data_IF_028316966114
#
_entry.id   IF_028316966114
#
_cell.length_a   1.000
_cell.length_b   1.000
_cell.length_c   1.000
_cell.angle_alpha   90.00
_cell.angle_beta   90.00
_cell.angle_gamma   90.00
#
_symmetry.space_group_name_H-M   'P 1'
#
loop_
_entity.id
_entity.type
_entity.pdbx_description
1 polymer ?
#
# COMPACT_ATOMS: atom_id res chain seq x y z
N UNK A 1 -2.64 -18.60 -15.45
CA UNK A 1 -1.72 -19.33 -16.38
C UNK A 1 -1.75 -19.11 -17.55
N UNK A 2 -2.72 -18.06 -18.26
CA UNK A 2 -2.37 -17.60 -19.49
C UNK A 2 -1.43 -16.83 -19.31
N UNK A 3 -1.06 -15.64 -18.49
CA UNK A 3 -0.05 -14.91 -18.27
C UNK A 3 1.66 -15.58 -18.41
N UNK A 4 1.74 -16.77 -18.01
CA UNK A 4 2.88 -17.70 -18.67
C UNK A 4 3.02 -17.68 -20.63
N UNK A 5 1.90 -18.26 -20.70
CA UNK A 5 1.82 -18.47 -22.18
C UNK A 5 2.23 -17.31 -22.89
N UNK A 6 1.54 -16.14 -22.63
CA UNK A 6 2.41 -15.09 -23.22
C UNK A 6 3.63 -14.35 -23.24
N UNK A 7 3.96 -14.82 -21.64
CA UNK A 7 5.30 -14.37 -21.45
C UNK A 7 6.45 -15.27 -22.67
N UNK A 8 5.96 -16.69 -23.10
CA UNK A 8 6.94 -17.66 -23.21
C UNK A 8 6.69 -17.29 -24.79
N UNK A 9 5.54 -16.95 -25.80
CA UNK A 9 5.53 -16.18 -27.10
C UNK A 9 6.16 -14.78 -27.41
N UNK A 10 6.20 -14.20 -26.21
CA UNK A 10 6.98 -13.30 -26.42
C UNK A 10 8.59 -13.27 -26.68
N UNK A 11 8.70 -14.02 -25.64
CA UNK A 11 10.35 -14.64 -25.59
C UNK A 11 10.89 -15.43 -26.41
N UNK A 12 10.29 -16.33 -27.36
CA UNK A 12 10.40 -16.73 -28.71
C UNK A 12 10.43 -15.82 -29.67
N UNK A 13 9.84 -15.31 -30.01
CA UNK A 13 9.11 -13.74 -30.91
C UNK A 13 10.87 -12.93 -30.60
N UNK A 14 10.88 -12.52 -29.68
CA UNK A 14 12.07 -11.45 -29.53
C UNK A 14 13.55 -12.38 -29.83
N UNK A 15 13.96 -13.54 -29.28
CA UNK A 15 14.83 -14.39 -29.49
C UNK A 15 14.58 -14.69 -30.98
N UNK A 16 13.79 -15.36 -31.43
CA UNK A 16 13.95 -16.32 -32.96
C UNK A 16 14.24 -14.57 -34.02
N UNK A 17 14.05 -13.25 -33.73
CA UNK A 17 13.69 -12.31 -34.40
C UNK A 17 14.73 -11.03 -34.13
N UNK A 18 15.45 -11.07 -32.88
CA UNK A 18 16.19 -9.95 -32.79
C UNK A 18 17.53 -10.52 -32.09
N UNK A 19 18.62 -10.86 -32.88
CA UNK A 19 19.72 -10.44 -32.90
C UNK A 19 20.72 -9.07 -32.79
N UNK A 20 20.32 -8.96 -31.29
CA UNK A 20 21.27 -8.07 -30.71
C UNK A 20 22.63 -8.28 -30.83
N UNK A 21 23.10 -7.62 -31.70
CA UNK A 21 24.80 -7.77 -31.89
C UNK A 21 25.26 -7.04 -30.23
N UNK A 22 26.58 -8.23 -30.40
CA UNK A 22 27.11 -8.44 -29.28
C UNK A 22 28.17 -7.42 -28.63
N UNK A 23 27.85 -6.83 -27.56
CA UNK A 23 28.95 -5.66 -27.17
C UNK A 23 29.89 -5.90 -26.89
N UNK A 24 31.17 -5.61 -27.69
CA UNK A 24 32.32 -5.68 -27.56
C UNK A 24 32.93 -4.83 -26.20
N UNK A 25 34.42 -5.49 -25.83
CA UNK A 25 34.88 -5.28 -24.77
C UNK A 25 35.26 -3.73 -24.73
N UNK A 26 35.26 -2.86 -26.29
CA UNK A 26 35.93 -1.40 -26.40
C UNK A 26 34.47 -0.31 -26.45
N UNK A 27 33.82 -1.06 -26.05
CA UNK A 27 32.35 0.13 -26.11
C UNK A 27 32.68 0.58 -24.86
N UNK A 28 32.27 1.72 -24.98
CA UNK A 28 31.80 3.21 -24.03
C UNK A 28 30.77 2.63 -22.88
N UNK A 29 31.35 3.23 -22.08
CA UNK A 29 30.19 2.88 -20.61
C UNK A 29 28.65 3.84 -21.05
N UNK A 30 27.74 2.84 -20.68
CA UNK A 30 25.80 2.76 -21.05
C UNK A 30 25.90 4.58 -20.38
N UNK A 31 26.07 4.79 -19.34
CA UNK A 31 26.18 6.12 -18.98
C UNK A 31 26.55 7.40 -20.27
N UNK A 32 27.99 7.21 -20.80
CA UNK A 32 28.41 8.08 -21.44
C UNK A 32 27.34 7.97 -22.89
N UNK A 33 26.63 6.56 -23.50
CA UNK A 33 26.78 6.93 -24.58
C UNK A 33 24.94 7.48 -24.36
N UNK A 34 24.08 7.09 -22.96
CA UNK A 34 22.77 7.70 -23.28
C UNK A 34 23.23 9.51 -22.87
N UNK A 35 24.37 10.11 -22.30
CA UNK A 35 24.42 11.10 -22.26
C UNK A 35 25.06 12.48 -23.72
N UNK A 36 25.43 11.08 -24.57
CA UNK A 36 25.87 11.65 -26.24
C UNK A 36 24.27 11.38 -26.93
N UNK A 37 23.15 10.74 -26.64
CA UNK A 37 22.07 10.41 -27.13
C UNK A 37 21.37 11.55 -26.53
N UNK A 38 21.45 12.15 -25.56
CA UNK A 38 20.93 13.18 -24.93
C UNK A 38 21.24 14.87 -25.33
N UNK A 39 22.39 14.59 -26.06
CA UNK A 39 23.07 16.05 -26.47
C UNK A 39 23.62 16.67 -25.76
N UNK A 40 24.04 15.87 -24.74
CA UNK A 40 24.52 16.17 -22.86
C UNK A 40 26.05 15.81 -23.39
N UNK A 41 26.63 15.66 -24.22
CA UNK A 41 28.18 15.63 -24.43
C UNK A 41 28.63 16.84 -25.47
N UNK A 42 29.67 17.44 -25.16
CA UNK A 42 30.51 18.42 -25.78
C UNK A 42 32.07 18.05 -25.97
N UNK A 43 32.67 18.53 -27.16
CA UNK A 43 33.80 18.82 -27.38
C UNK A 43 34.79 17.56 -27.73
N UNK A 44 35.38 17.29 -27.43
CA UNK A 44 36.37 15.84 -27.72
C UNK A 44 35.86 14.63 -27.29
N UNK A 45 35.16 14.30 -26.27
CA UNK A 45 34.05 13.45 -25.67
C UNK A 45 33.36 13.11 -27.07
N UNK A 46 32.52 14.19 -27.10
CA UNK A 46 31.48 13.86 -28.04
C UNK A 46 31.64 13.74 -29.14
N UNK A 47 32.93 13.89 -30.02
CA UNK A 47 33.64 13.30 -31.16
C UNK A 47 34.13 12.28 -30.93
N UNK A 48 35.10 11.93 -30.30
CA UNK A 48 35.41 10.10 -29.68
C UNK A 48 34.12 9.44 -29.40
N UNK A 49 33.14 9.65 -29.09
CA UNK A 49 31.66 8.36 -29.13
C UNK A 49 31.16 8.35 -30.14
N UNK A 50 31.21 9.75 -31.16
CA UNK A 50 30.39 9.57 -32.06
C UNK A 50 31.24 8.69 -33.04
N UNK A 51 32.55 9.04 -33.25
CA UNK A 51 33.60 7.85 -34.14
C UNK A 51 33.63 6.56 -33.76
N UNK A 52 33.11 6.36 -32.14
CA UNK A 52 32.99 4.70 -32.04
C UNK A 52 31.60 4.49 -32.61
N UNK A 53 30.48 5.10 -32.04
CA UNK A 53 29.48 4.59 -32.61
C UNK A 53 29.13 4.78 -34.25
N UNK A 54 29.85 5.08 -35.08
CA UNK A 54 29.98 5.13 -36.56
C UNK A 54 30.55 3.60 -37.08
N UNK A 55 31.09 3.07 -36.20
CA UNK A 55 32.14 1.53 -36.39
C UNK A 55 31.34 0.35 -35.62
N UNK A 56 30.57 0.54 -34.31
CA UNK A 56 30.38 -0.23 -33.33
C UNK A 56 28.57 -0.53 -34.14
N UNK A 57 28.43 -1.90 -34.57
CA UNK A 57 26.90 -1.87 -34.63
C UNK A 57 25.61 -1.65 -33.66
N UNK A 58 26.48 -2.29 -32.20
CA UNK A 58 25.71 -2.60 -31.08
C UNK A 58 25.69 -0.77 -30.40
N UNK A 59 26.43 -0.12 -30.70
CA UNK A 59 26.57 1.33 -29.80
C UNK A 59 25.47 2.12 -30.97
N UNK A 60 25.68 1.94 -32.13
CA UNK A 60 24.39 2.48 -33.07
C UNK A 60 23.62 2.14 -32.89
N UNK A 61 22.43 1.11 -32.91
CA UNK A 61 21.55 0.50 -32.47
C UNK A 61 20.94 1.15 -31.53
N UNK A 62 21.85 0.96 -29.96
CA UNK A 62 21.38 1.65 -29.09
C UNK A 62 21.11 3.20 -28.86
N UNK A 63 21.67 3.37 -29.60
CA UNK A 63 21.67 5.57 -30.03
C UNK A 63 20.28 5.49 -30.78
N UNK A 64 20.10 5.12 -31.84
CA UNK A 64 19.15 5.17 -32.68
C UNK A 64 18.08 4.59 -31.85
N UNK A 65 17.82 3.49 -30.71
CA UNK A 65 16.73 3.47 -30.51
C UNK A 65 16.52 4.84 -28.85
N UNK A 66 17.79 4.86 -28.39
CA UNK A 66 17.57 6.09 -27.56
C UNK A 66 16.90 6.85 -28.03
N UNK A 67 17.71 7.71 -29.60
CA UNK A 67 16.84 8.83 -30.15
C UNK A 67 15.32 8.33 -30.59
N UNK A 68 14.55 7.29 -31.08
CA UNK A 68 13.46 6.94 -31.59
C UNK A 68 12.68 7.65 -29.84
N UNK A 69 13.08 6.68 -28.91
CA UNK A 69 12.59 6.45 -27.71
C UNK A 69 12.21 7.91 -26.96
N UNK A 70 13.12 8.72 -27.13
CA UNK A 70 13.16 10.53 -26.88
C UNK A 70 12.08 11.10 -27.90
N UNK A 71 12.14 10.74 -28.62
CA UNK A 71 10.90 11.34 -29.67
C UNK A 71 9.92 10.94 -29.41
N UNK A 72 9.25 9.48 -29.27
CA UNK A 72 8.17 9.21 -29.03
C UNK A 72 8.19 9.57 -27.34
N UNK A 73 8.88 9.82 -26.39
CA UNK A 73 7.94 9.81 -25.43
C UNK A 73 7.91 11.53 -25.34
N UNK A 74 8.54 12.42 -26.26
CA UNK A 74 8.29 13.98 -26.51
C UNK A 74 6.64 14.54 -27.45
N UNK A 75 6.59 13.04 -27.92
CA UNK A 75 4.93 13.33 -28.77
C UNK A 75 3.77 12.96 -28.04
N UNK A 76 4.16 11.62 -26.99
CA UNK A 76 3.79 11.21 -25.66
C UNK A 76 3.80 12.47 -24.71
N UNK A 77 3.53 13.78 -25.14
CA UNK A 77 2.80 14.57 -24.19
C UNK A 77 1.78 13.74 -23.50
N UNK A 78 2.41 12.96 -22.37
CA UNK A 78 1.42 12.42 -21.25
C UNK A 78 0.19 13.28 -21.73
N UNK A 79 -0.94 13.04 -22.27
CA UNK A 79 -2.47 12.98 -21.76
C UNK A 79 -2.29 12.80 -20.61
N UNK A 80 -2.56 13.94 -20.01
CA UNK A 80 -2.94 13.85 -18.43
C UNK A 80 -3.38 12.45 -18.01
N UNK A 81 -2.20 11.70 -17.63
CA UNK A 81 -2.25 10.22 -17.53
C UNK A 81 -3.71 10.51 -16.60
N UNK A 82 -5.01 9.86 -17.24
CA UNK A 82 -6.35 9.74 -16.76
C UNK A 82 -6.31 9.91 -15.61
N UNK A 83 -7.38 11.16 -14.61
CA UNK A 83 -7.31 10.80 -13.51
C UNK A 83 -7.95 9.64 -12.69
N UNK A 84 -8.56 8.16 -13.69
CA UNK A 84 -8.78 7.05 -13.42
C UNK A 84 -7.20 6.22 -13.10
N UNK A 85 -6.81 6.37 -13.99
CA UNK A 85 -5.27 5.74 -14.52
C UNK A 85 -4.25 5.70 -12.68
N UNK A 86 -4.43 7.23 -12.74
CA UNK A 86 -3.69 7.57 -11.58
C UNK A 86 -4.23 6.78 -10.03
N UNK A 87 -5.64 7.29 -10.23
CA UNK A 87 -6.03 6.28 -9.47
C UNK A 87 -6.02 4.79 -8.84
N UNK A 88 -6.15 3.92 -9.88
CA UNK A 88 -5.66 2.85 -10.22
C UNK A 88 -4.25 2.12 -9.67
N UNK A 89 -3.19 3.06 -10.31
CA UNK A 89 -1.79 3.00 -9.87
C UNK A 89 -1.91 2.89 -8.36
N UNK A 90 -2.62 4.59 -7.73
CA UNK A 90 -2.32 4.45 -6.54
C UNK A 90 -3.37 3.35 -5.47
N UNK A 91 -4.00 2.76 -6.04
CA UNK A 91 -4.61 1.52 -5.43
C UNK A 91 -4.02 0.18 -5.54
N UNK A 92 -3.16 0.18 -6.27
CA UNK A 92 -2.37 -0.86 -6.54
C UNK A 92 -1.31 -0.89 -5.39
N UNK A 93 -1.32 -0.08 -4.52
CA UNK A 93 0.25 0.06 -3.77
C UNK A 93 -0.47 -0.29 -2.12
N UNK A 94 0.09 -1.29 -1.71
CA UNK A 94 -0.04 -2.17 -0.55
C UNK A 94 0.01 -1.02 0.64
N UNK A 95 0.82 0.03 0.77
CA UNK A 95 1.67 0.94 1.78
C UNK A 95 0.62 1.76 1.85
N UNK A 96 -0.73 2.37 0.60
CA UNK A 96 -1.55 3.25 0.56
C UNK A 96 -2.77 2.95 1.31
N UNK A 97 -3.24 1.57 0.89
CA UNK A 97 -4.83 1.52 0.99
C UNK A 97 -4.51 0.73 2.45
N UNK A 98 -3.49 -0.04 2.96
CA UNK A 98 -3.74 -0.02 4.67
C UNK A 98 -3.72 1.09 5.81
N UNK A 99 -3.02 2.33 5.56
CA UNK A 99 -3.06 3.41 6.64
C UNK A 99 -4.54 4.06 6.08
N UNK A 100 -5.27 4.18 4.44
CA UNK A 100 -6.96 4.62 4.94
C UNK A 100 -7.82 4.10 5.46
N UNK A 101 -7.66 2.62 5.47
CA UNK A 101 -8.19 1.57 6.65
C UNK A 101 -8.36 1.72 8.23
N UNK A 102 -6.88 1.65 8.36
CA UNK A 102 -6.66 1.68 9.84
C UNK A 102 -7.25 3.15 10.27
N UNK A 103 -7.37 3.43 9.51
CA UNK A 103 -7.24 5.77 9.94
C UNK A 103 -9.20 5.57 10.10
N UNK A 104 -9.74 4.99 9.14
CA UNK A 104 -11.49 4.87 9.00
C UNK A 104 -11.99 3.44 10.39
N UNK A 105 -11.09 2.71 10.48
CA UNK A 105 -11.60 1.84 11.87
C UNK A 105 -11.43 2.15 12.81
N UNK A 106 -10.29 3.34 13.06
CA UNK A 106 -9.62 4.03 14.27
C UNK A 106 -10.89 4.89 14.70
N UNK A 107 -11.85 6.10 13.68
CA UNK A 107 -12.39 7.06 13.58
C UNK A 107 -13.70 6.30 13.72
N UNK A 108 -13.73 4.79 13.40
CA UNK A 108 -15.41 4.34 13.77
C UNK A 108 -15.52 3.65 15.26
N UNK A 109 -14.63 4.16 15.47
CA UNK A 109 -14.36 3.58 17.34
C UNK A 109 -14.72 4.88 17.72
N UNK A 110 -14.35 6.01 17.62
CA UNK A 110 -14.28 7.08 18.61
C UNK A 110 -15.66 8.03 17.99
N UNK A 111 -16.28 7.57 16.94
CA UNK A 111 -17.33 8.65 16.28
C UNK A 111 -18.74 8.79 17.28
N UNK A 112 -18.76 7.26 18.18
CA UNK A 112 -20.33 7.46 19.27
C UNK A 112 -19.59 8.01 20.47
N UNK A 113 -18.32 8.22 20.83
CA UNK A 113 -17.87 9.06 22.00
C UNK A 113 -17.99 10.63 21.23
N UNK A 114 -17.20 11.16 20.11
CA UNK A 114 -17.18 12.36 19.42
C UNK A 114 -18.93 12.68 19.35
N UNK A 115 -19.59 12.11 19.38
CA UNK A 115 -21.26 11.94 18.71
C UNK A 115 -21.90 12.41 20.29
N UNK A 116 -21.86 11.72 21.67
CA UNK A 116 -22.15 11.57 23.04
C UNK A 116 -21.81 13.40 23.48
N UNK A 117 -19.86 13.25 23.65
CA UNK A 117 -19.81 14.43 24.14
C UNK A 117 -20.10 15.93 23.46
N UNK A 118 -20.42 15.91 21.61
CA UNK A 118 -20.97 16.81 21.05
C UNK A 118 -22.44 17.03 21.15
N UNK A 119 -22.88 16.26 21.88
CA UNK A 119 -24.45 16.10 22.23
C UNK A 119 -24.67 16.64 23.38
N UNK A 120 -23.78 16.54 24.80
CA UNK A 120 -23.80 16.90 25.77
C UNK A 120 -23.48 18.60 25.88
N UNK A 121 -22.13 18.63 25.21
CA UNK A 121 -21.98 20.61 25.15
C UNK A 121 -22.55 21.00 23.88
N UNK A 122 -23.62 20.51 23.14
CA UNK A 122 -25.04 20.68 22.66
C UNK A 122 -25.72 21.63 23.69
N UNK A 123 -26.24 20.54 24.68
CA UNK A 123 -27.10 20.79 25.60
C UNK A 123 -26.83 22.08 26.51
N UNK A 124 -25.63 22.90 26.71
CA UNK A 124 -25.39 23.85 27.01
C UNK A 124 -26.15 25.27 26.27
N UNK A 125 -26.09 24.97 25.18
CA UNK A 125 -26.29 26.26 24.25
C UNK A 125 -27.89 26.14 23.96
N UNK A 126 -28.60 25.53 24.48
CA UNK A 126 -30.57 25.47 24.43
C UNK A 126 -30.84 24.97 25.78
N UNK A 127 -30.92 25.93 25.97
CA UNK A 127 -30.94 25.60 28.14
C UNK A 127 -33.16 25.38 27.81
N UNK A 128 -33.79 25.66 26.81
CA UNK A 128 -35.10 25.28 26.81
C UNK A 128 -35.37 24.09 26.61
N UNK A 129 -33.58 22.68 25.92
CA UNK A 129 -34.26 21.78 25.48
C UNK A 129 -33.14 20.75 26.61
N UNK A 130 -32.30 21.51 27.13
CA UNK A 130 -31.25 21.14 28.57
C UNK A 130 -31.47 19.32 28.50
N UNK A 131 -32.56 19.24 29.20
CA UNK A 131 -33.07 17.86 30.20
C UNK A 131 -33.23 16.93 28.78
N UNK A 132 -33.95 17.16 27.84
CA UNK A 132 -33.85 16.18 26.66
C UNK A 132 -32.62 15.35 26.56
N UNK A 133 -31.42 16.71 26.16
CA UNK A 133 -30.70 16.19 25.42
C UNK A 133 -29.27 15.36 26.34
N UNK A 134 -29.41 16.24 27.90
CA UNK A 134 -28.91 15.16 29.13
C UNK A 134 -29.32 13.94 28.90
N UNK A 135 -30.61 13.64 28.74
CA UNK A 135 -31.45 12.60 28.96
C UNK A 135 -30.93 11.30 28.05
N UNK A 136 -30.91 11.85 26.83
CA UNK A 136 -30.13 11.28 25.44
C UNK A 136 -28.39 10.90 25.50
N UNK A 137 -27.80 11.75 26.31
CA UNK A 137 -26.50 11.95 26.19
C UNK A 137 -26.09 10.45 26.87
N UNK A 138 -26.97 10.48 27.93
CA UNK A 138 -26.76 9.31 28.83
C UNK A 138 -27.34 8.07 28.51
N UNK A 139 -28.05 8.28 27.60
CA UNK A 139 -28.50 6.77 27.07
C UNK A 139 -27.88 6.20 25.97
N UNK A 140 -27.20 7.44 24.94
CA UNK A 140 -25.85 7.21 24.23
C UNK A 140 -24.90 6.63 25.04
N UNK A 141 -24.32 6.85 26.25
CA UNK A 141 -23.28 7.01 26.58
C UNK A 141 -23.40 5.59 27.15
N UNK A 142 -24.43 5.05 28.20
CA UNK A 142 -24.55 4.07 28.39
C UNK A 142 -24.60 2.80 27.53
N UNK A 143 -25.20 3.12 26.43
CA UNK A 143 -25.45 2.28 25.06
C UNK A 143 -23.91 1.91 24.80
N UNK A 144 -23.20 2.94 24.60
CA UNK A 144 -21.53 3.01 23.94
C UNK A 144 -20.55 2.01 25.23
N UNK A 145 -21.18 2.17 26.48
CA UNK A 145 -20.00 1.62 27.30
C UNK A 145 -20.62 0.12 26.93
N UNK A 146 -21.91 -0.61 27.11
CA UNK A 146 -22.18 -1.90 27.05
C UNK A 146 -21.73 -2.68 25.69
N UNK A 147 -21.12 -1.60 24.22
CA UNK A 147 -20.77 -2.47 23.00
C UNK A 147 -19.71 -3.25 23.09
N UNK A 148 -19.95 -4.07 23.02
CA UNK A 148 -19.25 -5.26 22.84
C UNK A 148 -17.38 -5.82 23.27
N UNK A 149 -16.78 -4.82 23.52
CA UNK A 149 -15.78 -4.61 23.75
C UNK A 149 -15.40 -5.03 25.54
N UNK A 150 -16.49 -4.73 26.04
CA UNK A 150 -17.03 -4.69 27.62
C UNK A 150 -16.99 -5.80 27.82
N UNK A 151 -18.01 -6.59 27.07
CA UNK A 151 -18.02 -7.75 27.60
C UNK A 151 -17.47 -8.69 26.51
N UNK A 152 -16.44 -8.80 25.86
CA UNK A 152 -15.39 -9.72 25.66
C UNK A 152 -14.38 -9.75 26.57
N UNK A 153 -14.25 -8.38 27.58
CA UNK A 153 -13.30 -8.38 28.56
C UNK A 153 -14.03 -9.39 30.05
N UNK A 154 -15.22 -8.84 30.40
CA UNK A 154 -16.48 -9.16 30.74
C UNK A 154 -16.14 -11.02 30.99
N UNK A 155 -16.64 -11.37 29.65
CA UNK A 155 -16.64 -12.81 29.53
C UNK A 155 -15.47 -13.30 30.06
N UNK A 156 -14.38 -12.93 29.40
CA UNK A 156 -13.00 -13.49 29.64
C UNK A 156 -12.55 -13.54 31.33
N UNK A 157 -12.82 -12.72 31.96
CA UNK A 157 -12.75 -12.36 33.60
C UNK A 157 -13.61 -13.47 33.91
N UNK A 158 -14.81 -13.35 33.54
CA UNK A 158 -16.18 -14.37 34.09
C UNK A 158 -15.63 -16.01 33.95
N UNK A 159 -14.80 -16.38 32.91
CA UNK A 159 -14.32 -17.58 32.45
C UNK A 159 -12.95 -17.97 32.92
N UNK A 160 -12.30 -17.12 33.11
CA UNK A 160 -10.87 -16.89 34.23
C UNK A 160 -11.92 -17.77 35.58
N UNK A 161 -12.50 -16.84 36.13
CA UNK A 161 -13.20 -17.41 37.68
C UNK A 161 -13.66 -18.16 37.76
N UNK A 162 -15.13 -18.90 36.17
CA UNK A 162 -15.05 -20.19 36.44
C UNK A 162 -14.34 -21.65 36.50
N UNK A 163 -13.31 -21.34 35.23
CA UNK A 163 -12.13 -21.99 35.57
C UNK A 163 -11.53 -22.57 36.96
N UNK A 164 -11.26 -21.07 37.57
CA UNK A 164 -10.32 -21.26 38.90
C UNK A 164 -11.84 -22.34 39.95
N UNK A 165 -12.88 -21.85 39.59
CA UNK A 165 -13.82 -22.53 40.81
C UNK A 165 -13.94 -23.96 40.43
N UNK A 166 -13.69 -24.55 39.11
CA UNK A 166 -13.35 -25.88 38.95
C UNK A 166 -12.45 -26.82 39.50
N UNK A 167 -10.94 -26.08 39.10
CA UNK A 167 -9.66 -27.33 39.26
C UNK A 167 -9.56 -26.87 40.94
N UNK A 168 -10.49 -25.82 41.80
CA UNK A 168 -10.54 -25.88 42.77
C UNK A 168 -11.38 -27.23 43.42
N UNK A 169 -12.22 -27.48 43.15
CA UNK A 169 -13.29 -28.29 43.34
C UNK A 169 -12.58 -29.43 43.13
N UNK A 170 -11.97 -29.59 41.81
CA UNK A 170 -11.12 -31.10 41.57
C UNK A 170 -9.83 -31.68 42.65
N UNK A 171 -9.25 -30.58 43.11
CA UNK A 171 -8.30 -30.68 43.93
C UNK A 171 -8.82 -31.22 45.41
N UNK A 172 -9.94 -30.24 45.34
CA UNK A 172 -10.95 -31.09 46.92
C UNK A 172 -11.39 -32.30 47.31
N UNK A 173 -12.14 -33.41 45.98
CA UNK A 173 -12.59 -33.70 45.49
C UNK A 173 -11.24 -35.21 46.07
N UNK A 174 -10.10 -35.13 45.46
CA UNK A 174 -9.10 -36.01 45.07
C UNK A 174 -8.79 -36.23 46.56
N UNK A 175 -8.77 -34.91 47.10
CA UNK A 175 -7.87 -35.07 49.16
C UNK A 175 -8.86 -35.49 49.76
N UNK A 176 -10.31 -35.39 49.22
CA UNK A 176 -11.55 -36.60 49.91
C UNK A 176 -10.87 -37.97 50.06
N UNK A 177 -10.80 -38.26 48.43
CA UNK A 177 -10.67 -39.92 47.87
C UNK A 177 -9.84 -40.40 48.56
N UNK A 178 -8.36 -39.37 48.99
CA UNK A 178 -7.28 -40.25 49.23
C UNK A 178 -7.58 -40.25 50.82
N UNK A 179 -8.67 -39.96 51.40
CA UNK A 179 -8.36 -39.84 52.90
C UNK A 179 -9.55 -41.24 53.51
N UNK A 180 -10.05 -41.48 52.65
CA UNK A 180 -11.54 -42.67 52.59
C UNK A 180 -10.33 -43.91 51.96
#
# INVERSE_FOLDING_TARGET
>A
METEKLNNILKDYFSAKIKLPEKSSDCPPLETLARYASGGLHGQESYNVGNHVKRCAFCSELVEGAFLYSAYAKEIKLEDVSARMKKRAKSLNPAYTEKEHKFMSYLKKKIWFILSLTSFIASFFVPRYFLQFLALAIILGLKWVFNKETTRTLIMVYNAWKKHDKEGKEDLDEIFKNRL
#
